data_IF_524771896975
#
_entry.id   IF_524771896975
#
_cell.length_a   1.000
_cell.length_b   1.000
_cell.length_c   1.000
_cell.angle_alpha   90.00
_cell.angle_beta   90.00
_cell.angle_gamma   90.00
#
_symmetry.space_group_name_H-M   'P 1'
#
loop_
_entity.id
_entity.type
_entity.pdbx_description
1 polymer ?
#
# COMPACT_ATOMS: atom_id res chain seq x y z
N UNK A 1 -15.99 11.05 23.29
CA UNK A 1 -16.77 10.14 23.00
C UNK A 1 -17.20 9.61 21.41
N UNK A 2 -17.61 10.52 20.80
CA UNK A 2 -18.14 10.33 19.17
C UNK A 2 -17.68 9.11 18.76
N UNK A 3 -15.81 9.60 18.55
CA UNK A 3 -15.10 8.86 18.23
C UNK A 3 -14.86 7.89 18.57
N UNK A 4 -14.56 7.00 19.87
CA UNK A 4 -14.76 6.04 20.51
C UNK A 4 -15.64 5.02 20.33
N UNK A 5 -17.04 5.54 20.50
CA UNK A 5 -18.25 5.11 19.88
C UNK A 5 -17.98 4.42 18.27
N UNK A 6 -18.27 5.25 17.43
CA UNK A 6 -18.10 5.09 16.12
C UNK A 6 -16.83 4.01 15.91
N UNK A 7 -15.71 4.00 16.42
CA UNK A 7 -14.40 3.27 16.51
C UNK A 7 -14.72 1.71 16.77
N UNK A 8 -15.85 1.77 18.00
CA UNK A 8 -16.15 0.31 18.71
C UNK A 8 -17.06 -0.37 18.11
N UNK A 9 -18.10 0.46 17.29
CA UNK A 9 -19.32 -0.02 16.18
C UNK A 9 -18.64 -0.51 15.33
N UNK A 10 -17.48 0.24 14.43
CA UNK A 10 -16.56 -0.05 13.66
C UNK A 10 -16.40 -1.78 13.61
N UNK A 11 -15.35 -1.75 14.48
CA UNK A 11 -14.47 -2.54 14.87
C UNK A 11 -15.28 -3.81 15.16
N UNK A 12 -16.52 -3.88 16.04
CA UNK A 12 -17.24 -5.20 16.41
C UNK A 12 -18.32 -5.52 15.09
N UNK A 13 -18.47 -4.23 14.52
CA UNK A 13 -19.11 -4.97 12.69
C UNK A 13 -17.94 -5.67 12.34
N UNK A 14 -17.29 -5.41 12.06
CA UNK A 14 -15.85 -5.84 11.33
C UNK A 14 -15.55 -7.31 11.72
N UNK A 15 -15.47 -7.35 12.64
CA UNK A 15 -15.47 -8.57 14.02
C UNK A 15 -16.39 -9.26 13.50
N UNK A 16 -17.94 -9.37 13.78
CA UNK A 16 -18.62 -9.46 13.33
C UNK A 16 -18.64 -10.70 11.63
N UNK A 17 -18.49 -9.67 10.42
CA UNK A 17 -18.07 -10.11 9.26
C UNK A 17 -16.68 -11.24 9.37
N UNK A 18 -16.08 -10.70 9.95
CA UNK A 18 -14.50 -12.02 9.67
C UNK A 18 -14.67 -13.27 10.63
N UNK A 19 -15.70 -13.12 11.49
CA UNK A 19 -16.28 -14.58 12.17
C UNK A 19 -17.37 -15.15 11.25
N UNK A 20 -18.35 -14.79 10.70
CA UNK A 20 -19.31 -14.89 9.68
C UNK A 20 -18.52 -15.70 8.61
N UNK A 21 -17.38 -14.80 7.89
CA UNK A 21 -16.60 -15.22 7.15
C UNK A 21 -15.73 -16.77 7.52
N UNK A 22 -15.51 -17.46 8.48
CA UNK A 22 -15.10 -19.17 8.82
C UNK A 22 -15.80 -19.61 8.09
N UNK A 23 -16.79 -19.73 7.89
CA UNK A 23 -18.16 -20.57 7.21
C UNK A 23 -17.39 -20.75 5.96
N UNK A 24 -16.50 -19.68 5.20
CA UNK A 24 -16.42 -20.56 3.42
C UNK A 24 -14.82 -20.48 3.39
N UNK A 25 -13.75 -20.91 4.92
CA UNK A 25 -12.61 -20.97 5.16
C UNK A 25 -12.62 -23.05 4.99
N UNK A 26 -12.05 -23.74 3.84
CA UNK A 26 -11.71 -25.09 4.22
C UNK A 26 -10.13 -25.29 5.19
N UNK A 27 -10.10 -26.52 4.74
CA UNK A 27 -8.73 -26.88 5.50
C UNK A 27 -7.47 -26.18 4.41
N UNK A 28 -6.01 -26.42 4.80
CA UNK A 28 -5.04 -26.23 4.22
C UNK A 28 -4.67 -24.95 4.32
N UNK A 29 -2.83 -24.84 3.94
CA UNK A 29 -2.66 -23.30 3.57
C UNK A 29 -3.17 -22.28 2.57
N UNK A 30 -3.90 -23.28 1.33
CA UNK A 30 -4.13 -23.11 0.69
C UNK A 30 -5.48 -22.32 0.66
N UNK A 31 -6.35 -22.58 1.26
CA UNK A 31 -7.58 -22.07 1.70
C UNK A 31 -7.37 -20.84 2.71
N UNK A 32 -6.12 -20.75 3.69
CA UNK A 32 -6.09 -19.93 4.59
C UNK A 32 -5.11 -18.70 3.63
N UNK A 33 -4.18 -18.95 2.97
CA UNK A 33 -3.45 -17.88 2.24
C UNK A 33 -4.06 -17.54 1.06
N UNK A 34 -4.77 -18.15 0.22
CA UNK A 34 -5.43 -17.67 -1.24
C UNK A 34 -7.11 -18.36 -1.33
N UNK A 35 -8.03 -18.42 0.11
CA UNK A 35 -9.06 -18.95 -0.18
C UNK A 35 -9.78 -19.59 -1.32
N UNK A 36 -8.57 -20.85 -1.43
CA UNK A 36 -8.98 -22.05 -2.23
C UNK A 36 -9.09 -21.06 -3.36
N UNK A 37 -8.88 -20.47 -4.53
CA UNK A 37 -9.15 -19.73 -5.56
C UNK A 37 -10.64 -19.55 -5.33
N UNK A 38 -11.37 -19.17 -4.49
CA UNK A 38 -12.64 -18.95 -4.67
C UNK A 38 -13.22 -17.81 -4.29
N UNK A 39 -12.70 -16.80 -4.33
CA UNK A 39 -13.17 -15.10 -4.08
C UNK A 39 -13.60 -14.69 -5.51
N UNK A 40 -14.96 -14.21 -5.47
CA UNK A 40 -15.74 -13.16 -6.19
C UNK A 40 -15.14 -12.42 -6.78
N UNK A 41 -15.12 -11.65 -8.24
CA UNK A 41 -14.79 -10.57 -8.70
C UNK A 41 -15.13 -9.27 -7.90
N UNK A 42 -16.20 -9.30 -7.08
CA UNK A 42 -16.12 -8.03 -6.46
C UNK A 42 -15.12 -8.11 -5.18
N UNK A 43 -15.53 -9.19 -4.34
CA UNK A 43 -14.25 -9.32 -3.04
C UNK A 43 -12.81 -9.09 -3.48
N UNK A 44 -12.89 -9.92 -4.75
CA UNK A 44 -11.18 -9.58 -4.95
C UNK A 44 -10.76 -8.19 -5.60
N UNK A 45 -11.41 -7.40 -6.37
CA UNK A 45 -11.73 -6.32 -6.21
C UNK A 45 -11.58 -5.41 -4.61
N UNK A 46 -12.45 -5.23 -4.65
CA UNK A 46 -12.04 -4.87 -3.08
C UNK A 46 -10.93 -4.53 -1.97
N UNK A 47 -10.99 -6.44 -1.87
CA UNK A 47 -9.40 -6.54 -1.07
C UNK A 47 -8.20 -5.94 -1.77
N UNK A 48 -8.09 -6.15 -3.14
CA UNK A 48 -6.80 -5.68 -4.16
C UNK A 48 -7.10 -4.12 -4.03
N UNK A 49 -8.10 -3.35 -4.08
CA UNK A 49 -8.16 -1.55 -3.84
C UNK A 49 -8.13 -1.38 -2.28
N UNK A 50 -8.46 -1.74 -0.91
CA UNK A 50 -8.23 -1.37 0.18
C UNK A 50 -6.75 -1.98 0.73
N UNK A 51 -6.15 -3.05 -0.03
CA UNK A 51 -4.41 -3.29 -0.07
C UNK A 51 -4.18 -2.33 -0.66
N UNK A 52 -4.14 -1.41 -1.61
CA UNK A 52 -3.77 -0.69 -2.43
C UNK A 52 -3.74 0.95 -1.54
N UNK A 53 -4.89 1.06 -1.71
CA UNK A 53 -5.69 2.24 -1.08
C UNK A 53 -5.49 2.30 0.68
N UNK A 54 -4.52 3.00 1.02
CA UNK A 54 -4.36 3.07 2.84
C UNK A 54 -4.49 3.68 2.78
N UNK A 55 -4.01 4.20 3.92
CA UNK A 55 -3.16 5.58 4.97
C UNK A 55 -2.93 6.47 3.88
N UNK A 56 -2.12 6.12 2.84
CA UNK A 56 -1.65 6.50 1.22
C UNK A 56 -2.63 7.86 0.71
N UNK A 57 -3.86 7.37 1.08
CA UNK A 57 -4.51 8.28 0.02
C UNK A 57 -4.93 9.43 0.69
N UNK A 58 -5.57 9.01 1.93
CA UNK A 58 -6.61 10.12 3.10
C UNK A 58 -5.53 10.86 3.53
N UNK A 59 -4.16 10.45 3.84
CA UNK A 59 -2.92 11.09 4.43
C UNK A 59 -1.99 11.75 3.83
N UNK A 60 -1.54 10.64 3.32
CA UNK A 60 -0.60 10.68 2.32
C UNK A 60 -0.56 11.10 1.21
N UNK A 61 -1.46 11.40 -0.17
CA UNK A 61 -1.71 11.72 -0.93
C UNK A 61 -2.17 13.23 -1.08
N UNK A 62 -3.42 13.20 0.09
CA UNK A 62 -3.74 14.54 0.09
C UNK A 62 -3.05 15.52 0.65
N UNK A 63 -2.04 15.00 1.84
CA UNK A 63 -0.80 15.93 2.32
C UNK A 63 0.12 16.33 1.36
N UNK A 64 0.47 15.31 0.00
CA UNK A 64 1.14 15.79 -1.07
C UNK A 64 0.76 16.61 -1.89
N UNK A 65 -0.67 16.00 -2.31
CA UNK A 65 -1.68 17.98 -2.93
C UNK A 65 -1.25 18.30 -2.66
N UNK A 66 -1.93 18.81 -0.85
CA UNK A 66 -1.54 19.92 -0.28
C UNK A 66 -0.36 20.70 0.15
N UNK A 67 0.64 20.11 -0.63
CA UNK A 67 2.51 20.71 -0.64
C UNK A 67 2.61 21.12 -2.27
N UNK A 68 2.24 19.86 -3.03
CA UNK A 68 2.81 19.86 -4.59
C UNK A 68 1.71 20.00 -5.35
N UNK A 69 0.39 20.25 -5.37
CA UNK A 69 -0.95 20.51 -6.14
C UNK A 69 -1.25 19.31 -6.93
N UNK A 70 -1.41 19.51 -8.08
CA UNK A 70 -2.29 18.54 -9.42
C UNK A 70 -1.38 17.53 -9.40
N UNK A 71 0.39 18.02 -9.48
CA UNK A 71 1.33 16.96 -9.72
C UNK A 71 1.21 15.93 -9.46
N UNK A 72 0.52 15.82 -7.66
CA UNK A 72 0.52 14.67 -7.04
C UNK A 72 -0.74 13.59 -7.93
N UNK A 73 -1.69 14.10 -8.59
CA UNK A 73 -3.03 13.44 -9.51
C UNK A 73 -1.64 12.76 -9.84
N UNK A 74 -1.37 13.66 -11.23
CA UNK A 74 -0.44 12.87 -12.20
C UNK A 74 0.34 11.62 -12.24
N UNK A 75 1.29 11.64 -10.32
CA UNK A 75 1.68 10.62 -10.55
C UNK A 75 0.53 9.27 -9.88
N UNK A 76 -0.34 9.64 -9.49
CA UNK A 76 -1.30 8.66 -8.73
C UNK A 76 -2.17 7.80 -9.86
N UNK A 77 -2.27 8.70 -11.04
CA UNK A 77 -2.80 8.53 -11.96
C UNK A 77 -2.03 7.59 -12.79
N UNK A 78 -0.52 7.39 -13.12
CA UNK A 78 0.48 7.03 -13.68
C UNK A 78 0.10 5.51 -13.22
N UNK A 79 0.51 5.51 -12.11
CA UNK A 79 0.08 4.22 -11.30
C UNK A 79 -1.28 3.54 -11.77
N UNK A 80 -1.95 4.34 -11.23
CA UNK A 80 -3.36 3.74 -11.65
C UNK A 80 -3.41 3.07 -13.54
N UNK A 81 -2.79 3.48 -14.38
CA UNK A 81 -3.13 3.11 -15.53
C UNK A 81 -2.10 2.09 -15.24
N UNK A 82 -0.50 2.52 -14.90
CA UNK A 82 0.27 1.40 -15.12
C UNK A 82 -0.42 0.17 -14.55
N UNK A 83 -1.02 0.17 -13.13
CA UNK A 83 -1.49 -1.38 -13.15
C UNK A 83 -2.99 -1.96 -13.45
N UNK A 84 -3.80 -0.76 -13.80
CA UNK A 84 -4.48 -1.56 -15.04
C UNK A 84 -4.27 -2.70 -16.10
N UNK A 85 -2.97 -1.83 -16.66
CA UNK A 85 -2.33 -2.34 -17.91
C UNK A 85 -1.81 -3.28 -17.36
N UNK A 86 -1.04 -3.80 -16.36
CA UNK A 86 -0.09 -5.25 -15.54
C UNK A 86 -1.16 -6.38 -15.72
N UNK A 87 -2.03 -5.22 -14.42
CA UNK A 87 -3.45 -6.72 -14.47
C UNK A 87 -4.06 -7.60 -15.48
N UNK A 88 -4.16 -6.18 -16.73
CA UNK A 88 -4.95 -6.38 -18.01
C UNK A 88 -3.76 -7.26 -19.04
N UNK A 89 -2.83 -7.49 -18.80
CA UNK A 89 -1.27 -7.99 -19.93
C UNK A 89 -1.29 -9.39 -18.98
N UNK A 90 0.07 -9.07 -17.98
CA UNK A 90 0.85 -9.98 -17.33
C UNK A 90 0.05 -10.40 -16.07
N UNK A 91 -0.75 -9.99 -15.48
CA UNK A 91 -1.47 -10.86 -14.36
C UNK A 91 -2.83 -11.72 -15.10
N UNK A 92 -2.70 -11.24 -16.37
CA UNK A 92 -3.77 -12.63 -16.48
C UNK A 92 -2.82 -13.98 -16.71
N UNK A 93 -1.67 -14.12 -17.16
CA UNK A 93 -0.65 -15.29 -16.99
C UNK A 93 -0.69 -15.43 -15.96
N UNK A 94 -0.31 -14.69 -14.68
CA UNK A 94 0.31 -14.74 -13.62
C UNK A 94 -1.15 -15.87 -12.61
N UNK A 95 -2.18 -15.37 -13.07
CA UNK A 95 -3.47 -15.75 -12.36
C UNK A 95 -4.21 -17.47 -12.78
N UNK A 96 -3.73 -17.71 -14.40
CA UNK A 96 -3.82 -18.80 -15.16
C UNK A 96 -2.63 -19.73 -14.25
N UNK A 97 -1.70 -19.14 -14.51
CA UNK A 97 -0.71 -19.98 -14.25
C UNK A 97 -0.72 -20.26 -12.37
N UNK A 98 -0.67 -19.22 -11.27
CA UNK A 98 -1.20 -19.57 -10.10
C UNK A 98 -2.39 -20.82 -10.14
N UNK A 99 -3.13 -21.05 -10.57
CA UNK A 99 -4.01 -21.84 -10.68
C UNK A 99 -3.83 -23.10 -11.28
N UNK A 100 -3.32 -23.12 -12.14
CA UNK A 100 -2.66 -24.39 -12.79
C UNK A 100 -1.68 -24.76 -11.89
N UNK A 101 -1.00 -24.42 -10.94
CA UNK A 101 0.23 -24.66 -10.30
C UNK A 101 0.09 -24.81 -9.14
N UNK A 102 -0.69 -24.38 -8.15
CA UNK A 102 -1.38 -24.50 -6.61
C UNK A 102 -0.38 -23.43 -6.11
N UNK A 103 -0.44 -22.18 -6.69
CA UNK A 103 1.01 -21.02 -6.38
C UNK A 103 -0.33 -20.58 -5.16
N UNK A 104 0.28 -19.92 -3.80
CA UNK A 104 0.04 -19.72 -2.41
C UNK A 104 0.41 -18.70 -2.17
N UNK A 105 2.17 -18.11 -2.30
CA UNK A 105 2.70 -17.63 -1.43
C UNK A 105 3.10 -16.95 -3.07
N UNK A 106 3.15 -15.41 -2.69
CA UNK A 106 4.03 -14.64 -3.67
C UNK A 106 5.49 -14.69 -4.32
N UNK A 107 6.51 -15.81 -3.43
CA UNK A 107 7.38 -16.41 -3.99
C UNK A 107 7.12 -17.99 -4.59
N UNK A 108 6.49 -18.38 -4.71
CA UNK A 108 6.36 -19.46 -5.60
C UNK A 108 6.11 -19.40 -7.10
N UNK A 109 5.77 -17.96 -7.68
CA UNK A 109 6.13 -17.87 -9.18
C UNK A 109 7.26 -17.88 -9.23
N UNK A 110 8.05 -17.02 -8.43
CA UNK A 110 9.94 -16.99 -9.48
C UNK A 110 10.84 -18.24 -8.72
N UNK A 111 9.96 -19.22 -7.41
CA UNK A 111 11.02 -20.21 -7.31
C UNK A 111 10.48 -21.19 -8.15
N UNK A 112 9.59 -21.48 -8.37
CA UNK A 112 9.29 -22.38 -9.22
C UNK A 112 9.62 -22.50 -10.78
N UNK A 113 9.48 -20.68 -11.03
CA UNK A 113 10.04 -20.33 -13.20
C UNK A 113 11.21 -20.41 -12.84
N UNK A 114 12.12 -20.32 -11.92
CA UNK A 114 14.00 -20.24 -12.06
C UNK A 114 14.15 -22.04 -11.30
N UNK A 115 13.08 -22.46 -11.01
CA UNK A 115 13.20 -23.55 -10.20
C UNK A 115 14.50 -23.82 -9.03
N UNK A 116 14.44 -22.80 -8.24
CA UNK A 116 15.41 -22.46 -6.94
C UNK A 116 14.45 -22.05 -5.86
N UNK A 117 14.67 -22.61 -4.76
CA UNK A 117 14.21 -23.03 -3.62
C UNK A 117 14.81 -21.18 -3.25
N UNK A 118 16.32 -21.44 -3.20
CA UNK A 118 17.06 -20.92 -2.47
C UNK A 118 16.74 -18.95 -3.34
N UNK A 119 16.18 -18.53 -4.27
CA UNK A 119 15.71 -17.38 -4.67
C UNK A 119 14.64 -17.36 -4.07
N UNK A 120 13.58 -18.26 -3.81
CA UNK A 120 12.60 -18.14 -2.83
C UNK A 120 12.75 -17.51 -1.92
N UNK A 121 13.85 -18.41 -1.01
CA UNK A 121 13.95 -17.60 0.64
C UNK A 121 14.45 -16.63 0.54
N UNK A 122 15.59 -15.99 -0.57
CA UNK A 122 16.04 -14.75 -0.75
C UNK A 122 15.20 -13.62 -0.79
N UNK A 123 14.21 -14.11 -1.56
CA UNK A 123 13.09 -13.10 -2.32
C UNK A 123 12.32 -13.22 -0.96
N UNK A 124 11.64 -13.90 0.15
CA UNK A 124 10.95 -13.63 1.00
C UNK A 124 11.66 -13.24 2.06
N UNK A 125 12.62 -13.32 2.06
CA UNK A 125 13.48 -12.38 3.28
C UNK A 125 13.67 -10.72 2.69
N UNK A 126 13.88 -10.44 1.41
CA UNK A 126 13.38 -9.10 0.71
C UNK A 126 12.43 -8.40 1.74
N UNK A 127 11.42 -9.46 0.85
CA UNK A 127 9.62 -8.55 1.35
C UNK A 127 9.50 -8.51 2.95
N UNK A 128 10.35 -9.31 3.65
CA UNK A 128 10.53 -9.20 5.24
C UNK A 128 10.94 -7.79 5.36
N UNK A 129 11.96 -7.26 5.03
CA UNK A 129 13.00 -5.95 5.04
C UNK A 129 12.25 -4.76 4.40
N UNK A 130 12.40 -5.31 2.86
CA UNK A 130 11.49 -4.20 2.11
C UNK A 130 10.38 -3.35 2.37
N UNK A 131 9.68 -4.34 3.04
CA UNK A 131 8.05 -3.54 3.81
C UNK A 131 7.65 -3.38 4.94
N UNK A 132 9.17 -3.04 6.12
CA UNK A 132 8.90 -2.42 7.23
C UNK A 132 8.56 -0.92 7.16
N UNK A 133 9.31 -0.17 6.07
CA UNK A 133 8.64 1.16 5.62
C UNK A 133 7.24 1.59 5.54
N UNK A 134 6.58 0.68 4.34
CA UNK A 134 5.41 0.24 3.74
C UNK A 134 4.50 0.36 5.51
N UNK A 135 4.61 -0.99 5.96
CA UNK A 135 3.89 -1.36 7.30
C UNK A 135 3.96 -0.11 8.37
N UNK A 136 5.50 0.77 8.59
CA UNK A 136 5.25 2.10 9.37
C UNK A 136 4.39 2.75 9.14
N UNK A 137 4.56 3.15 7.75
CA UNK A 137 3.27 4.00 6.96
C UNK A 137 2.09 4.23 7.56
N UNK A 138 1.66 2.93 7.65
CA UNK A 138 0.23 2.85 8.09
C UNK A 138 0.28 3.12 9.67
N UNK A 139 1.29 2.25 10.38
CA UNK A 139 1.36 3.17 11.62
C UNK A 139 1.32 3.91 12.07
N UNK A 140 2.09 4.91 11.42
CA UNK A 140 2.02 6.44 10.88
C UNK A 140 0.76 7.28 11.13
N UNK A 141 0.09 6.87 10.57
CA UNK A 141 -1.09 7.24 9.32
C UNK A 141 -2.18 7.17 10.77
N UNK A 142 -1.67 6.19 11.52
CA UNK A 142 -3.26 6.29 12.81
C UNK A 142 -2.73 7.35 13.98
N UNK A 143 -1.68 7.26 13.92
CA UNK A 143 -0.41 7.83 15.46
C UNK A 143 -1.06 9.33 14.70
N UNK A 144 -0.96 10.02 13.92
CA UNK A 144 -1.45 11.57 13.16
C UNK A 144 -2.90 11.68 13.31
N UNK A 145 -3.70 10.56 13.19
CA UNK A 145 -4.73 10.58 13.59
C UNK A 145 -5.10 10.75 14.97
N UNK A 146 -4.46 10.08 15.83
CA UNK A 146 -4.42 9.70 17.54
C UNK A 146 -3.94 11.40 18.13
N UNK A 147 -2.68 11.77 17.48
CA UNK A 147 -2.27 13.01 17.98
C UNK A 147 -3.38 14.19 17.55
N UNK A 148 -4.04 13.88 16.54
CA UNK A 148 -4.78 15.58 16.00
C UNK A 148 -6.37 15.62 16.99
N UNK A 149 -6.29 14.18 17.78
CA UNK A 149 -7.21 14.49 18.66
C UNK A 149 -6.73 14.53 20.27
N UNK A 150 -5.63 14.55 20.31
CA UNK A 150 -4.95 15.17 21.64
C UNK A 150 -4.80 13.61 22.45
N UNK A 151 -5.15 12.40 22.17
CA UNK A 151 -4.74 10.80 22.49
C UNK A 151 -2.84 10.87 22.58
N UNK A 152 -2.43 11.31 21.70
CA UNK A 152 -1.08 11.07 21.39
C UNK A 152 -0.57 10.29 20.25
N UNK A 153 0.17 10.52 19.73
CA UNK A 153 0.94 9.37 18.45
C UNK A 153 1.50 8.27 18.43
N UNK A 154 2.01 8.20 20.01
CA UNK A 154 2.46 6.76 19.70
C UNK A 154 1.20 5.62 20.41
N UNK A 155 0.60 6.01 21.24
CA UNK A 155 -0.81 5.55 21.68
C UNK A 155 -1.46 5.04 20.13
N UNK A 156 -1.60 5.85 19.23
CA UNK A 156 -2.34 6.09 17.87
C UNK A 156 -1.29 4.61 17.33
N UNK A 157 0.20 4.59 17.19
CA UNK A 157 0.64 3.67 16.59
C UNK A 157 0.70 2.07 17.19
N UNK A 158 0.65 2.18 19.05
CA UNK A 158 0.40 0.96 19.71
C UNK A 158 -1.08 0.10 19.35
N UNK A 159 -2.05 1.11 19.41
CA UNK A 159 -3.32 0.71 18.93
C UNK A 159 -3.30 -0.07 17.60
N UNK A 160 -2.54 0.69 16.66
CA UNK A 160 -2.75 -0.10 15.11
C UNK A 160 -1.69 -1.65 15.14
N UNK A 161 -0.70 -1.41 15.87
CA UNK A 161 -0.10 -2.72 16.25
C UNK A 161 -1.48 -4.04 16.96
N UNK A 162 -1.49 -3.15 17.77
CA UNK A 162 -2.34 -4.47 18.46
C UNK A 162 -4.09 -4.88 17.53
N UNK A 163 -4.27 -3.94 16.97
CA UNK A 163 -5.67 -4.23 16.03
C UNK A 163 -5.09 -5.46 15.23
N UNK A 164 -4.31 -4.82 14.46
CA UNK A 164 -3.75 -5.87 13.16
C UNK A 164 -3.22 -6.65 13.36
N UNK A 165 -2.52 -7.01 14.75
CA UNK A 165 -2.40 -8.52 15.26
C UNK A 165 -3.50 -9.42 15.37
N UNK A 166 -4.40 -8.55 16.47
CA UNK A 166 -5.27 -9.26 16.41
C UNK A 166 -6.71 -9.88 15.32
N UNK A 167 -6.48 -9.25 13.92
CA UNK A 167 -7.18 -9.65 13.18
C UNK A 167 -6.94 -10.39 12.37
N UNK A 168 -5.04 -9.95 11.91
CA UNK A 168 -4.44 -10.99 11.04
C UNK A 168 -4.27 -12.85 11.63
N UNK A 169 -4.36 -12.78 13.02
CA UNK A 169 -4.56 -13.77 13.72
C UNK A 169 -5.91 -14.62 13.56
N UNK A 170 -6.88 -13.80 12.83
CA UNK A 170 -8.36 -14.68 13.37
C UNK A 170 -8.37 -15.66 11.80
N UNK A 171 -8.30 -15.33 10.79
CA UNK A 171 -9.01 -15.78 9.87
C UNK A 171 -8.82 -16.08 8.53
N UNK A 172 -7.17 -15.42 7.79
CA UNK A 172 -6.97 -15.70 7.05
C UNK A 172 -7.29 -14.71 5.69
N UNK A 173 -7.19 -15.44 4.60
CA UNK A 173 -7.86 -14.41 3.35
C UNK A 173 -9.54 -14.15 3.48
N UNK A 174 -10.09 -15.30 3.55
CA UNK A 174 -11.51 -15.32 3.86
C UNK A 174 -11.88 -13.88 4.31
N UNK A 175 -11.23 -13.62 5.46
CA UNK A 175 -11.68 -13.11 6.68
C UNK A 175 -11.31 -11.22 6.03
N UNK A 176 -10.43 -11.45 5.72
CA UNK A 176 -9.48 -10.25 5.04
C UNK A 176 -10.62 -10.01 3.99
N UNK A 177 -10.62 -10.41 3.09
CA UNK A 177 -11.40 -10.06 1.69
C UNK A 177 -12.58 -9.46 2.02
N UNK A 178 -13.49 -10.46 3.44
CA UNK A 178 -14.44 -9.38 3.58
C UNK A 178 -14.67 -8.36 4.32
N UNK A 179 -13.80 -8.54 5.31
CA UNK A 179 -13.75 -6.93 6.08
C UNK A 179 -12.87 -5.96 5.26
N UNK A 180 -12.08 -6.66 4.17
CA UNK A 180 -11.73 -5.35 3.18
C UNK A 180 -12.64 -5.01 2.22
N UNK A 181 -13.60 -5.83 1.79
CA UNK A 181 -14.97 -5.28 1.31
C UNK A 181 -15.70 -4.18 2.36
N UNK A 182 -16.16 -4.40 3.55
CA UNK A 182 -16.58 -3.89 4.85
C UNK A 182 -16.09 -2.26 4.20
N UNK A 183 -14.29 -2.36 4.91
CA UNK A 183 -13.55 -1.01 4.84
C UNK A 183 -13.80 -0.23 3.79
N UNK A 184 -13.77 -0.85 2.58
CA UNK A 184 -13.86 -0.24 1.27
C UNK A 184 -14.70 0.64 0.94
N UNK A 185 -15.92 0.01 1.09
CA UNK A 185 -17.61 0.95 1.22
C UNK A 185 -17.44 1.80 2.20
N UNK A 186 -17.02 1.74 3.48
CA UNK A 186 -16.75 2.86 4.70
C UNK A 186 -15.84 4.10 3.79
N UNK A 187 -14.37 3.47 3.36
CA UNK A 187 -13.58 4.38 3.29
C UNK A 187 -13.98 5.79 2.16
N UNK A 188 -14.89 4.42 0.83
CA UNK A 188 -15.30 5.68 -0.17
C UNK A 188 -16.54 6.38 0.48
N UNK A 189 -17.46 5.90 0.89
CA UNK A 189 -18.50 6.69 1.27
C UNK A 189 -18.20 8.06 2.52
N UNK A 190 -17.28 7.43 3.71
CA UNK A 190 -16.62 8.65 4.33
C UNK A 190 -15.85 9.63 4.08
N UNK A 191 -15.03 9.04 2.63
CA UNK A 191 -14.14 10.46 1.94
C UNK A 191 -15.04 11.13 1.22
N UNK A 192 -16.52 10.45 0.43
CA UNK A 192 -17.17 11.42 0.05
C UNK A 192 -17.57 12.48 0.80
N UNK A 193 -18.13 12.05 2.11
CA UNK A 193 -18.88 12.98 3.18
C UNK A 193 -17.69 13.76 3.13
N UNK A 194 -16.12 13.33 4.09
CA UNK A 194 -15.81 14.74 4.20
C UNK A 194 -15.18 15.93 2.83
N UNK A 195 -15.44 15.46 1.53
CA UNK A 195 -15.63 16.28 0.40
C UNK A 195 -16.42 16.72 0.20
N UNK A 196 -17.88 16.70 0.50
CA UNK A 196 -18.85 17.63 0.14
C UNK A 196 -18.70 18.15 1.64
N UNK A 197 -18.75 17.72 2.83
CA UNK A 197 -18.75 18.87 3.94
C UNK A 197 -17.49 20.08 3.82
N UNK A 198 -16.53 19.81 3.17
CA UNK A 198 -15.01 20.58 2.64
C UNK A 198 -15.84 22.16 1.75
N UNK A 199 -16.18 21.03 0.76
CA UNK A 199 -16.52 22.33 -0.27
C UNK A 199 -17.55 23.06 -0.34
N UNK A 200 -18.87 22.55 0.53
CA UNK A 200 -20.13 22.59 0.47
C UNK A 200 -20.02 23.91 1.98
N UNK A 201 -19.35 23.48 2.94
CA UNK A 201 -19.41 23.82 4.22
C UNK A 201 -18.09 24.86 4.96
N UNK A 202 -17.09 23.83 4.98
CA UNK A 202 -15.99 24.54 5.52
C UNK A 202 -15.30 25.53 4.30
N UNK A 203 -14.98 25.35 3.32
CA UNK A 203 -14.69 26.64 2.18
C UNK A 203 -15.64 27.60 2.22
N UNK A 204 -16.81 27.66 2.04
CA UNK A 204 -17.92 28.96 2.02
C UNK A 204 -18.05 29.63 3.43
N UNK A 205 -17.88 29.10 4.45
CA UNK A 205 -17.71 29.50 5.64
C UNK A 205 -16.87 30.11 6.11
N UNK A 206 -15.79 29.59 5.97
CA UNK A 206 -14.33 30.60 5.53
C UNK A 206 -14.08 32.03 4.50
N UNK A 207 -15.33 32.28 3.81
CA UNK A 207 -15.28 33.09 3.05
C UNK A 207 -14.42 32.80 1.77
N UNK A 208 -14.55 31.10 1.77
CA UNK A 208 -13.35 30.53 0.10
C UNK A 208 -14.34 30.62 -1.10
N UNK A 209 -14.66 31.25 -1.73
CA UNK A 209 -15.32 30.96 -3.29
C UNK A 209 -14.66 30.66 -3.85
N UNK A 210 -14.86 30.33 -4.98
CA UNK A 210 -14.06 29.61 -7.04
C UNK A 210 -13.25 30.62 -6.99
N UNK A 211 -13.44 31.82 -7.00
CA UNK A 211 -12.63 33.04 -7.37
C UNK A 211 -10.80 33.06 -6.31
N UNK A 212 -11.71 33.08 -5.01
CA UNK A 212 -10.54 32.88 -4.18
C UNK A 212 -10.20 31.78 -3.92
N UNK A 213 -10.44 30.35 -4.23
CA UNK A 213 -10.38 29.27 -4.03
C UNK A 213 -8.38 29.57 -4.84
N UNK A 214 -9.51 29.75 -6.41
CA UNK A 214 -8.36 29.71 -7.64
C UNK A 214 -6.98 30.53 -6.98
N UNK A 215 -7.45 31.97 -6.59
CA UNK A 215 -6.01 32.90 -6.16
C UNK A 215 -5.33 32.43 -5.41
N UNK A 216 -5.95 31.36 -3.85
CA UNK A 216 -4.96 30.92 -2.96
C UNK A 216 -4.33 29.81 -3.39
N UNK A 217 -4.69 29.32 -4.64
CA UNK A 217 -4.14 28.13 -5.29
C UNK A 217 -3.15 28.67 -6.38
N UNK A 218 -2.63 29.83 -6.55
CA UNK A 218 -2.27 30.07 -7.55
C UNK A 218 -1.02 30.99 -7.14
N UNK A 219 -1.22 31.18 -6.05
CA UNK A 219 -0.43 32.67 -5.41
C UNK A 219 0.84 32.23 -5.58
N UNK A 220 2.02 33.12 -5.49
CA UNK A 220 3.27 32.28 -5.35
C UNK A 220 3.62 30.87 -6.25
N UNK A 221 3.27 30.13 -6.54
CA UNK A 221 3.02 28.72 -6.81
C UNK A 221 2.38 28.47 -7.56
N UNK A 222 2.26 27.96 -8.96
CA UNK A 222 1.07 27.92 -9.14
C UNK A 222 0.63 26.19 -9.05
N UNK A 223 -0.32 25.96 -8.30
CA UNK A 223 -0.37 24.37 -7.49
C UNK A 223 -1.70 23.74 -8.70
N UNK A 224 -2.05 24.51 -9.40
CA UNK A 224 -3.15 24.06 -10.37
C UNK A 224 -2.48 23.33 -11.63
N UNK A 225 -1.14 23.43 -11.86
CA UNK A 225 -0.50 23.18 -12.96
C UNK A 225 0.44 22.42 -12.67
N UNK A 226 1.27 21.90 -13.41
CA UNK A 226 2.02 20.34 -13.30
C UNK A 226 3.72 21.07 -12.69
N UNK A 227 3.81 20.68 -11.31
CA UNK A 227 4.80 21.63 -10.59
C UNK A 227 6.34 20.66 -10.41
N UNK A 228 5.86 19.39 -10.92
CA UNK A 228 7.55 18.29 -10.40
C UNK A 228 8.55 18.35 -11.87
N UNK A 229 9.55 18.51 -11.01
CA UNK A 229 10.71 18.35 -12.18
C UNK A 229 10.70 16.71 -12.82
N UNK A 230 10.95 16.57 -14.33
CA UNK A 230 11.33 15.23 -15.06
C UNK A 230 12.27 14.39 -13.92
N UNK A 231 12.97 14.43 -12.95
CA UNK A 231 13.57 14.12 -12.18
C UNK A 231 12.41 13.46 -11.00
N UNK A 232 12.09 14.58 -10.79
CA UNK A 232 10.88 13.86 -9.29
C UNK A 232 10.20 13.25 -9.49
N UNK A 233 9.34 13.43 -10.85
CA UNK A 233 8.25 12.55 -11.26
C UNK A 233 8.57 11.33 -11.39
N UNK A 234 9.66 11.14 -12.16
CA UNK A 234 10.16 9.71 -12.76
C UNK A 234 10.24 9.30 -11.05
N UNK A 235 11.40 9.92 -10.56
CA UNK A 235 11.79 8.82 -9.53
C UNK A 235 10.54 8.01 -8.18
N UNK A 236 9.58 9.43 -8.24
CA UNK A 236 8.61 9.28 -7.50
C UNK A 236 7.71 8.05 -8.07
N UNK A 237 7.37 7.90 -9.27
CA UNK A 237 6.76 7.18 -10.25
C UNK A 237 7.36 5.89 -10.48
N UNK A 238 8.04 5.86 -11.27
CA UNK A 238 8.93 4.58 -11.60
C UNK A 238 8.69 3.51 -10.41
N UNK A 239 8.81 3.27 -9.33
CA UNK A 239 8.55 2.24 -8.36
C UNK A 239 7.44 1.69 -8.37
N UNK A 240 6.55 2.74 -8.58
CA UNK A 240 4.64 2.38 -8.33
C UNK A 240 4.46 2.01 -9.93
N UNK A 241 4.85 2.10 -10.78
CA UNK A 241 4.37 1.78 -12.22
C UNK A 241 4.31 0.05 -12.02
N UNK A 242 5.55 -0.44 -11.58
CA UNK A 242 5.60 -2.31 -11.45
C UNK A 242 5.12 -2.60 -9.86
N UNK A 243 4.08 -1.46 -9.31
CA UNK A 243 3.47 -2.27 -7.94
C UNK A 243 3.01 -3.44 -8.19
N UNK A 244 1.86 -3.53 -9.22
CA UNK A 244 1.39 -4.70 -9.25
C UNK A 244 2.05 -5.95 -9.21
N UNK A 245 3.10 -5.89 -9.83
CA UNK A 245 4.18 -6.96 -9.93
C UNK A 245 5.05 -7.19 -9.06
N UNK A 246 5.28 -6.51 -8.84
CA UNK A 246 6.34 -6.61 -7.48
C UNK A 246 5.83 -6.87 -5.62
N UNK A 247 4.71 -6.20 -5.68
CA UNK A 247 4.77 -6.51 -3.79
C UNK A 247 4.07 -7.28 -3.69
N UNK A 248 4.35 -8.15 -2.41
CA UNK A 248 3.64 -9.21 -2.57
C UNK A 248 2.16 -9.29 -2.03
N UNK A 249 1.69 -8.28 -1.54
CA UNK A 249 0.14 -8.29 -1.03
C UNK A 249 -0.55 -8.43 -2.35
N UNK A 250 0.17 -7.44 -3.16
CA UNK A 250 -0.76 -7.61 -4.42
C UNK A 250 -0.90 -8.65 -5.12
N UNK A 251 0.20 -9.00 -5.11
CA UNK A 251 0.53 -10.16 -6.63
C UNK A 251 -0.36 -11.39 -5.57
N UNK A 252 -0.49 -11.67 -4.53
CA UNK A 252 -1.24 -12.83 -4.07
C UNK A 252 -2.16 -12.70 -4.15
N UNK A 253 -2.79 -11.38 -4.34
CA UNK A 253 -4.47 -10.91 -4.50
C UNK A 253 -4.78 -11.00 -5.78
N UNK A 254 -3.85 -11.45 -7.12
CA UNK A 254 -3.91 -11.93 -8.52
C UNK A 254 -4.33 -13.48 -8.57
N UNK A 255 -4.07 -14.26 -7.21
CA UNK A 255 -4.15 -15.51 -7.58
C UNK A 255 -5.59 -16.04 -7.06
N UNK A 256 -6.59 -15.52 -6.25
CA UNK A 256 -7.61 -15.29 -5.53
C UNK A 256 -9.12 -15.55 -6.36
N UNK A 257 -9.56 -14.82 -7.66
CA UNK A 257 -10.38 -14.55 -8.29
C UNK A 257 -10.31 -16.23 -8.82
N UNK A 258 -11.98 -16.61 -8.52
CA UNK A 258 -12.61 -17.83 -8.80
C UNK A 258 -12.46 -17.97 -10.56
N UNK A 259 -12.66 -17.60 -11.70
CA UNK A 259 -12.49 -17.29 -12.62
C UNK A 259 -12.03 -16.43 -13.51
N UNK A 260 -11.74 -16.29 -14.63
CA UNK A 260 -11.41 -15.51 -15.79
C UNK A 260 -13.06 -14.01 -15.46
N UNK A 261 -14.28 -14.38 -15.85
CA UNK A 261 -15.12 -13.17 -15.32
C UNK A 261 -14.60 -12.60 -14.18
N UNK A 262 -14.57 -13.20 -13.10
CA UNK A 262 -13.95 -12.85 -11.83
C UNK A 262 -12.75 -12.12 -11.92
N UNK A 263 -11.48 -12.44 -12.26
CA UNK A 263 -10.82 -11.75 -12.56
C UNK A 263 -10.83 -10.14 -13.14
N UNK A 264 -11.22 -10.71 -14.92
CA UNK A 264 -12.32 -9.11 -15.34
C UNK A 264 -12.74 -8.28 -14.72
N UNK A 265 -13.46 -8.49 -14.16
CA UNK A 265 -14.66 -8.23 -13.06
C UNK A 265 -13.64 -7.36 -11.79
N UNK A 266 -12.78 -7.96 -11.34
CA UNK A 266 -11.72 -7.23 -10.84
C UNK A 266 -11.19 -6.14 -10.87
N UNK A 267 -10.33 -6.10 -12.17
CA UNK A 267 -9.79 -5.14 -12.20
C UNK A 267 -10.80 -4.10 -12.57
N UNK A 268 -12.19 -4.41 -13.37
CA UNK A 268 -13.09 -2.84 -14.05
C UNK A 268 -13.41 -2.52 -12.43
N UNK A 269 -13.29 -3.20 -11.43
CA UNK A 269 -14.19 -2.36 -10.43
C UNK A 269 -12.91 -1.66 -9.39
N UNK A 270 -12.02 -2.20 -9.45
CA UNK A 270 -10.65 -1.81 -8.79
C UNK A 270 -10.56 -0.51 -9.44
N UNK A 271 -10.65 -0.11 -11.01
CA UNK A 271 -10.14 1.07 -11.80
C UNK A 271 -10.95 1.83 -11.39
N UNK A 272 -12.47 1.55 -11.30
CA UNK A 272 -13.48 2.69 -11.21
C UNK A 272 -13.26 3.13 -9.75
N UNK A 273 -13.17 2.16 -8.59
CA UNK A 273 -12.59 2.58 -7.27
C UNK A 273 -11.88 3.41 -7.04
N UNK A 274 -10.70 2.61 -7.43
CA UNK A 274 -9.61 4.17 -7.91
C UNK A 274 -9.21 4.82 -8.13
N UNK A 275 -9.99 5.23 -9.57
CA UNK A 275 -9.81 6.44 -10.32
C UNK A 275 -10.96 7.16 -9.17
N UNK A 276 -12.13 7.09 -8.62
CA UNK A 276 -12.82 8.01 -7.75
C UNK A 276 -12.20 8.14 -6.67
N UNK A 277 -11.90 7.35 -5.80
CA UNK A 277 -10.76 7.70 -4.65
C UNK A 277 -9.56 8.63 -4.79
N UNK A 278 -9.06 7.97 -5.63
CA UNK A 278 -7.48 9.29 -6.37
C UNK A 278 -8.60 10.69 -6.09
N UNK A 279 -9.29 11.42 -7.36
CA UNK A 279 -10.28 12.22 -7.71
C UNK A 279 -10.40 12.88 -6.10
N UNK A 280 -11.00 12.14 -5.28
CA UNK A 280 -11.57 12.39 -3.79
C UNK A 280 -10.35 12.82 -3.26
N UNK A 281 -9.50 12.72 -2.93
CA UNK A 281 -8.27 12.30 -1.65
C UNK A 281 -7.27 13.65 -2.59
N UNK A 282 -7.51 13.92 -3.89
CA UNK A 282 -6.35 14.94 -4.15
C UNK A 282 -7.31 16.20 -4.34
N UNK A 283 -9.05 16.10 -3.74
CA UNK A 283 -9.39 17.50 -4.49
C UNK A 283 -9.54 17.71 -2.64
N UNK A 284 -9.50 17.02 -1.57
CA UNK A 284 -9.36 17.07 0.07
C UNK A 284 -8.13 17.81 0.07
N UNK A 285 -7.05 17.11 -0.46
CA UNK A 285 -5.84 18.23 -0.72
C UNK A 285 -5.72 19.31 -1.22
N UNK A 286 -6.17 19.61 -2.16
CA UNK A 286 -6.43 21.01 -2.60
C UNK A 286 -7.16 22.02 -1.60
N UNK A 287 -8.29 21.49 -1.85
CA UNK A 287 -9.70 22.14 -0.09
C UNK A 287 -8.49 22.42 0.98
N UNK A 288 -7.58 21.38 1.35
CA UNK A 288 -6.78 21.71 3.02
C UNK A 288 -6.25 22.76 1.95
N UNK A 289 -5.38 22.91 1.21
CA UNK A 289 -4.33 24.03 0.92
C UNK A 289 -5.32 25.68 0.73
N UNK A 290 -6.17 25.41 0.12
CA UNK A 290 -6.43 26.43 -0.19
C UNK A 290 -7.68 27.20 1.43
N UNK A 291 -7.83 25.86 2.10
CA UNK A 291 -8.40 26.84 3.58
C UNK A 291 -7.56 27.06 4.27
N UNK A 292 -5.98 26.40 4.35
CA UNK A 292 -4.75 26.69 5.27
C UNK A 292 -4.55 27.87 5.04
N UNK A 293 -4.22 27.94 3.29
CA UNK A 293 -3.56 29.21 2.61
C UNK A 293 -4.96 30.54 2.89
N UNK A 294 -5.48 31.08 3.21
CA UNK A 294 -6.49 31.35 3.93
C UNK A 294 -6.62 32.02 5.18
N UNK A 295 -5.92 30.79 5.84
CA UNK A 295 -5.44 31.24 7.44
C UNK A 295 -4.14 31.61 7.69
N UNK A 296 -3.54 32.05 6.61
CA UNK A 296 -1.76 31.65 7.24
C UNK A 296 -1.10 30.90 7.20
N UNK A 297 -1.95 29.63 7.67
CA UNK A 297 -1.29 28.47 8.38
C UNK A 297 -0.59 27.44 7.59
N UNK A 298 0.10 27.75 6.88
CA UNK A 298 0.37 27.10 5.25
C UNK A 298 2.27 26.26 6.19
N UNK A 299 2.36 27.33 6.47
CA UNK A 299 3.78 27.05 6.85
C UNK A 299 4.24 25.89 8.54
N UNK A 300 2.94 25.75 9.14
CA UNK A 300 2.93 25.26 10.57
C UNK A 300 3.29 23.54 9.86
N UNK A 301 2.91 23.40 8.83
CA UNK A 301 2.50 22.11 8.11
C UNK A 301 3.47 21.76 7.24
N UNK A 302 4.74 22.57 6.86
CA UNK A 302 5.94 22.53 6.19
C UNK A 302 6.75 21.56 6.75
N UNK A 303 6.40 21.24 7.72
CA UNK A 303 7.76 19.94 8.08
C UNK A 303 6.82 18.64 8.55
N UNK A 304 5.45 18.56 8.39
CA UNK A 304 4.71 17.61 8.53
C UNK A 304 3.25 17.44 7.94
N UNK A 305 3.50 17.31 6.45
CA UNK A 305 2.05 17.65 5.54
C UNK A 305 0.90 16.03 6.20
N UNK A 306 1.60 15.12 6.87
CA UNK A 306 0.73 14.06 6.94
C UNK A 306 -0.13 14.39 8.19
N UNK A 307 -0.10 15.84 8.70
CA UNK A 307 -0.65 16.06 10.26
C UNK A 307 -2.04 17.10 9.49
N UNK A 308 -1.78 17.37 8.11
CA UNK A 308 -2.93 18.46 7.91
C UNK A 308 -4.18 17.84 7.84
N UNK A 309 -4.21 16.50 6.85
CA UNK A 309 -5.81 15.89 7.00
C UNK A 309 -6.81 15.53 7.90
N UNK A 310 -5.46 14.96 9.18
CA UNK A 310 -6.18 15.40 10.88
C UNK A 310 -6.96 15.86 11.00
N UNK A 311 -5.72 17.12 10.99
CA UNK A 311 -6.31 18.48 11.52
C UNK A 311 -7.56 19.07 10.82
N UNK A 312 -7.47 19.20 9.47
CA UNK A 312 -8.22 19.98 9.28
C UNK A 312 -9.76 18.95 9.23
N UNK A 313 -9.91 18.14 9.49
CA UNK A 313 -10.90 16.79 9.70
C UNK A 313 -11.59 17.01 11.19
N UNK A 314 -10.54 17.27 11.60
CA UNK A 314 -10.85 17.19 13.43
C UNK A 314 -11.94 18.72 13.45
N UNK A 315 -11.74 19.67 12.72
CA UNK A 315 -12.97 21.43 12.56
C UNK A 315 -14.40 20.85 12.19
N UNK A 316 -14.44 19.45 11.61
CA UNK A 316 -15.66 19.23 11.23
C UNK A 316 -16.59 18.34 12.35
N UNK A 317 -18.08 18.65 12.42
CA UNK A 317 -19.02 17.92 13.37
C UNK A 317 -18.10 16.79 13.91
N UNK A 318 -18.36 16.30 15.16
CA UNK A 318 -18.08 15.16 15.75
C UNK A 318 -18.42 13.78 15.18
N UNK A 319 -19.39 13.52 14.44
CA UNK A 319 -20.19 12.31 14.00
C UNK A 319 -19.19 12.37 12.87
N UNK A 320 -19.05 12.89 12.48
CA UNK A 320 -18.31 13.46 10.95
C UNK A 320 -16.60 12.87 11.20
N UNK A 321 -16.08 14.07 11.84
CA UNK A 321 -14.80 13.65 12.03
C UNK A 321 -14.47 12.12 12.81
N UNK A 322 -14.88 11.46 13.32
CA UNK A 322 -15.31 10.26 14.15
C UNK A 322 -15.43 9.32 12.79
N UNK A 323 -16.43 9.15 12.20
CA UNK A 323 -16.88 8.40 10.61
C UNK A 323 -15.26 8.50 9.87
N UNK A 324 -14.72 9.68 9.43
CA UNK A 324 -13.31 9.75 8.53
C UNK A 324 -12.32 8.99 9.17
N UNK A 325 -11.90 9.32 10.21
CA UNK A 325 -11.03 8.82 11.29
C UNK A 325 -10.98 7.82 11.69
N UNK A 326 -11.59 6.44 11.72
CA UNK A 326 -12.33 5.31 11.84
C UNK A 326 -11.85 4.47 10.70
N UNK A 327 -12.33 5.58 8.98
CA UNK A 327 -12.00 5.16 7.89
C UNK A 327 -10.21 5.37 7.66
N UNK A 328 -9.28 6.06 7.69
CA UNK A 328 -8.69 6.47 7.81
C UNK A 328 -7.84 4.49 8.50
N UNK A 329 -8.42 4.65 9.69
CA UNK A 329 -7.80 3.55 10.84
C UNK A 329 -7.82 2.45 10.06
N UNK A 330 -9.23 2.22 9.51
CA UNK A 330 -9.78 0.88 8.50
C UNK A 330 -8.91 0.59 7.11
N UNK A 331 -8.28 1.65 6.65
CA UNK A 331 -7.60 2.12 5.46
C UNK A 331 -5.97 1.30 5.88
N UNK A 332 -5.88 1.96 6.96
CA UNK A 332 -4.39 1.49 7.73
C UNK A 332 -3.83 -0.16 7.86
N UNK A 333 -4.94 -0.29 9.01
CA UNK A 333 -5.18 -1.67 9.01
C UNK A 333 -5.60 -3.26 7.94
N UNK A 334 -6.40 -2.72 6.75
CA UNK A 334 -6.24 -3.77 6.00
C UNK A 334 -5.00 -3.59 5.28
N UNK A 335 -4.28 -2.33 4.96
CA UNK A 335 -3.36 -2.89 4.30
C UNK A 335 -2.21 -3.72 5.32
N UNK A 336 -1.93 -3.44 6.71
CA UNK A 336 -1.13 -3.70 7.17
C UNK A 336 -0.82 -5.05 6.99
N UNK A 337 -2.44 -5.84 7.56
CA UNK A 337 -2.75 -7.01 7.47
C UNK A 337 -2.60 -7.85 6.04
N UNK A 338 -2.57 -7.08 5.48
CA UNK A 338 -2.37 -8.18 3.89
C UNK A 338 -0.36 -7.92 3.70
N UNK A 339 -0.46 -7.10 3.77
CA UNK A 339 1.45 -6.61 3.76
C UNK A 339 1.81 -7.78 4.54
N UNK A 340 1.47 -7.99 6.13
CA UNK A 340 1.77 -9.51 6.93
C UNK A 340 1.58 -10.95 6.97
N UNK A 341 0.38 -10.46 6.28
CA UNK A 341 -0.25 -11.94 5.74
C UNK A 341 0.66 -12.49 4.60
N UNK A 342 1.26 -11.81 3.65
CA UNK A 342 1.82 -12.10 2.49
C UNK A 342 3.37 -12.24 3.05
N UNK A 343 3.71 -11.25 3.40
CA UNK A 343 5.07 -11.50 3.95
C UNK A 343 5.07 -12.89 5.12
N UNK A 344 4.32 -13.30 5.61
CA UNK A 344 4.26 -14.53 6.49
C UNK A 344 4.02 -15.24 5.85
N UNK A 345 3.24 -15.55 4.75
CA UNK A 345 3.02 -16.69 4.13
C UNK A 345 4.67 -17.10 3.06
N UNK A 346 4.93 -16.01 2.87
CA UNK A 346 6.59 -16.49 1.71
C UNK A 346 7.33 -16.79 2.71
N UNK A 347 7.52 -16.44 3.99
CA UNK A 347 8.48 -17.25 5.01
C UNK A 347 8.26 -18.31 5.53
N UNK A 348 7.00 -18.71 5.93
CA UNK A 348 6.43 -19.93 6.23
C UNK A 348 6.42 -21.00 5.10
N UNK A 349 6.12 -20.59 4.47
CA UNK A 349 6.17 -21.25 2.90
C UNK A 349 7.64 -21.75 2.81
N UNK A 350 8.71 -21.19 2.68
CA UNK A 350 9.70 -20.80 1.52
C UNK A 350 10.64 -21.35 2.80
N UNK A 351 10.52 -21.17 4.35
CA UNK A 351 11.71 -21.64 5.55
C UNK A 351 10.96 -23.06 6.06
N UNK A 352 9.98 -23.35 5.68
CA UNK A 352 8.89 -24.71 6.44
C UNK A 352 8.59 -25.47 5.68
N UNK A 353 7.35 -24.92 5.10
CA UNK A 353 6.65 -25.78 4.14
C UNK A 353 7.02 -26.82 3.23
N UNK A 354 8.42 -25.86 2.58
CA UNK A 354 9.67 -26.48 1.12
C UNK A 354 10.37 -27.14 1.70
N UNK A 355 10.59 -27.38 2.94
CA UNK A 355 11.94 -27.63 3.57
C UNK A 355 11.89 -28.79 4.48
N UNK A 356 10.02 -29.31 4.52
CA UNK A 356 10.17 -30.33 5.58
C UNK A 356 9.13 -31.58 4.67
N UNK A 357 9.30 -32.65 4.72
CA UNK A 357 8.56 -33.78 4.08
C UNK A 357 7.24 -33.87 4.17
N UNK A 358 6.74 -33.44 5.69
CA UNK A 358 5.41 -33.54 5.94
C UNK A 358 5.57 -32.44 6.82
N UNK A 359 5.20 -31.25 6.40
CA UNK A 359 4.38 -29.83 6.99
C UNK A 359 3.70 -30.36 7.87
N UNK A 360 3.47 -30.04 9.26
CA UNK A 360 2.07 -29.64 10.06
C UNK A 360 1.77 -28.05 9.85
N UNK A 361 0.36 -28.19 9.38
CA UNK A 361 -0.37 -26.78 9.34
C UNK A 361 -0.21 -25.55 10.52
N UNK A 362 -0.69 -26.42 11.71
CA UNK A 362 -0.54 -25.60 12.97
C UNK A 362 0.76 -24.99 12.76
N UNK A 363 1.59 -25.73 12.28
CA UNK A 363 3.56 -24.99 12.87
C UNK A 363 3.70 -23.85 11.52
N UNK A 364 2.85 -24.56 10.50
CA UNK A 364 3.12 -23.25 9.72
C UNK A 364 2.59 -21.83 10.26
N UNK A 365 1.04 -22.00 9.89
CA UNK A 365 0.79 -20.46 10.46
C UNK A 365 1.30 -20.29 12.15
N UNK A 366 1.51 -20.98 12.97
CA UNK A 366 2.34 -20.15 14.28
C UNK A 366 3.91 -19.58 14.02
N UNK A 367 4.28 -20.33 12.75
CA UNK A 367 5.76 -19.51 11.89
C UNK A 367 5.16 -18.12 11.36
N UNK A 368 4.28 -17.86 10.92
CA UNK A 368 3.27 -17.06 10.10
C UNK A 368 3.00 -16.20 11.16
N UNK A 369 2.32 -16.22 12.14
CA UNK A 369 2.11 -15.97 13.12
C UNK A 369 3.32 -14.74 14.08
N UNK A 370 5.03 -15.52 14.08
CA UNK A 370 5.33 -15.01 14.81
C UNK A 370 6.25 -14.11 13.82
N UNK A 371 6.05 -14.39 12.77
CA UNK A 371 6.77 -13.36 11.52
C UNK A 371 6.16 -11.84 11.24
N UNK A 372 4.90 -12.25 11.47
CA UNK A 372 3.64 -11.18 11.28
C UNK A 372 3.85 -10.24 12.64
N UNK A 373 4.28 -11.00 14.14
CA UNK A 373 4.58 -9.94 14.98
C UNK A 373 5.45 -9.21 14.81
N UNK A 374 7.04 -10.26 14.80
CA UNK A 374 8.02 -9.60 13.96
C UNK A 374 8.23 -8.44 13.54
N UNK A 375 7.51 -8.54 12.38
CA UNK A 375 7.33 -7.36 11.33
C UNK A 375 6.55 -6.27 11.62
N UNK A 376 5.53 -6.43 12.75
CA UNK A 376 4.92 -5.54 13.31
C UNK A 376 5.89 -4.79 14.29
N UNK A 377 6.47 -5.34 15.44
CA UNK A 377 7.40 -4.69 15.96
C UNK A 377 8.42 -4.05 15.25
N UNK A 378 9.13 -4.22 14.37
CA UNK A 378 10.12 -3.65 13.63
C UNK A 378 9.55 -2.37 12.95
N UNK A 379 8.07 -2.74 12.22
CA UNK A 379 7.20 -1.35 11.42
C UNK A 379 6.88 -0.11 12.67
N UNK A 380 6.78 -0.67 14.12
CA UNK A 380 5.92 0.40 15.23
C UNK A 380 7.36 0.66 15.37
N UNK A 381 8.43 0.25 15.93
CA UNK A 381 9.68 1.11 15.82
C UNK A 381 10.30 2.17 15.06
N UNK A 382 9.94 1.81 13.45
CA UNK A 382 10.17 2.60 12.44
C UNK A 382 9.77 3.95 12.20
N UNK A 383 8.11 3.52 12.63
CA UNK A 383 7.25 4.75 13.09
C UNK A 383 7.47 5.54 14.02
N UNK A 384 7.73 4.99 15.32
CA UNK A 384 8.24 5.96 16.37
C UNK A 384 9.19 6.76 16.40
N UNK A 385 10.15 6.43 15.19
CA UNK A 385 11.56 7.49 14.79
C UNK A 385 11.13 8.47 14.24
N UNK A 386 9.71 8.54 13.38
CA UNK A 386 8.68 9.87 12.92
C UNK A 386 9.92 10.13 11.41
N UNK A 387 10.37 9.03 11.00
CA UNK A 387 11.33 9.33 9.68
C UNK A 387 10.49 9.35 8.33
N UNK A 388 10.57 10.48 7.37
CA UNK A 388 9.53 10.73 6.22
C UNK A 388 8.35 10.63 6.84
N UNK A 389 7.57 11.09 5.16
CA UNK A 389 5.91 11.38 4.94
C UNK A 389 5.43 9.42 4.73
N UNK A 390 3.98 9.42 4.71
CA UNK A 390 3.34 8.67 4.55
C UNK A 390 3.84 7.60 2.74
N UNK A 391 3.53 8.78 2.29
CA UNK A 391 3.96 8.55 0.83
C UNK A 391 5.35 8.26 0.43
N UNK A 392 6.42 8.93 0.95
CA UNK A 392 7.55 8.53 0.52
C UNK A 392 8.12 7.28 1.18
N UNK A 393 7.52 6.91 2.27
CA UNK A 393 7.98 5.33 2.91
C UNK A 393 7.43 3.98 2.21
N UNK A 394 6.08 4.51 1.87
CA UNK A 394 5.00 3.72 0.96
C UNK A 394 6.53 2.94 -0.60
N UNK A 395 6.35 4.37 -1.34
CA UNK A 395 6.42 4.60 -2.50
C UNK A 395 8.08 3.95 -2.69
N UNK A 396 9.56 4.03 -1.10
CA UNK A 396 10.72 3.67 -1.25
C UNK A 396 10.52 1.82 -0.60
N UNK A 397 9.28 1.73 -0.03
CA UNK A 397 9.10 0.17 0.22
C UNK A 397 9.25 -0.35 -1.49
N UNK A 398 8.20 -0.06 -2.19
CA UNK A 398 8.82 -0.29 -3.68
C UNK A 398 9.57 -0.76 -4.59
N UNK A 399 10.45 1.15 -4.16
CA UNK A 399 11.57 0.85 -4.64
C UNK A 399 12.74 -0.72 -4.06
N UNK A 400 12.67 -0.92 -3.07
CA UNK A 400 13.59 -1.70 -2.38
C UNK A 400 12.35 -2.83 -3.44
N UNK A 401 11.57 -3.29 -4.00
CA UNK A 401 11.48 -3.93 -4.41
C UNK A 401 11.25 -4.19 -5.79
N UNK A 402 11.95 -2.78 -6.35
CA UNK A 402 11.94 -2.66 -8.18
C UNK A 402 12.81 -3.67 -8.53
N UNK A 403 13.75 -4.77 -7.77
CA UNK A 403 14.92 -5.13 -8.37
C UNK A 403 13.97 -6.67 -9.29
N UNK A 404 12.75 -6.12 -8.61
CA UNK A 404 11.84 -8.31 -8.88
C UNK A 404 11.23 -7.85 -9.87
N UNK A 405 11.15 -6.68 -10.60
CA UNK A 405 9.75 -5.98 -11.94
C UNK A 405 11.03 -6.57 -13.37
N UNK A 406 12.18 -6.48 -13.73
CA UNK A 406 12.75 -7.91 -14.44
C UNK A 406 13.32 -9.02 -14.53
N UNK A 407 13.26 -9.54 -13.13
CA UNK A 407 13.39 -10.77 -12.89
C UNK A 407 12.02 -11.78 -13.14
N UNK A 408 11.23 -11.26 -12.57
CA UNK A 408 8.98 -11.11 -13.17
C UNK A 408 9.10 -11.25 -14.30
N UNK A 409 9.29 -10.44 -14.88
CA UNK A 409 9.53 -10.22 -16.51
C UNK A 409 10.22 -11.38 -17.63
N UNK A 410 11.29 -11.66 -16.90
CA UNK A 410 12.43 -12.35 -18.04
C UNK A 410 11.71 -13.45 -17.31
N UNK A 411 11.08 -14.08 -16.43
CA UNK A 411 10.66 -15.78 -15.90
C UNK A 411 9.32 -15.55 -16.58
N UNK A 412 8.32 -14.81 -16.74
CA UNK A 412 7.22 -14.95 -17.46
C UNK A 412 7.39 -15.15 -19.54
N UNK A 413 7.78 -14.14 -19.64
CA UNK A 413 8.82 -13.93 -21.46
C UNK A 413 9.38 -15.17 -21.74
N UNK A 414 9.52 -16.17 -20.49
CA UNK A 414 10.39 -16.89 -20.79
C UNK A 414 11.53 -16.96 -21.31
N UNK A 415 12.38 -15.91 -21.21
CA UNK A 415 14.03 -15.42 -21.24
C UNK A 415 14.51 -16.63 -20.72
N UNK A 416 16.05 -16.69 -21.21
CA UNK A 416 17.52 -17.79 -20.26
C UNK A 416 16.84 -17.42 -18.87
N UNK A 417 16.44 -18.54 -18.05
CA UNK A 417 15.91 -18.57 -16.59
C UNK A 417 17.53 -18.78 -15.50
N UNK A 418 18.85 -18.48 -15.83
CA UNK A 418 19.61 -18.80 -15.07
C UNK A 418 19.32 -18.10 -13.42
N UNK A 419 19.66 -18.87 -12.10
CA UNK A 419 18.93 -18.23 -11.36
C UNK A 419 20.42 -17.74 -10.83
N UNK A 420 21.47 -17.71 -10.94
CA UNK A 420 22.65 -16.55 -10.98
C UNK A 420 22.36 -15.68 -11.51
N UNK A 421 21.60 -15.35 -12.78
CA UNK A 421 21.17 -14.14 -13.10
C UNK A 421 20.33 -13.12 -12.47
N UNK A 422 19.69 -14.29 -12.17
CA UNK A 422 18.42 -13.41 -11.10
C UNK A 422 18.82 -12.95 -9.78
N UNK A 423 19.77 -13.72 -9.37
CA UNK A 423 20.64 -13.42 -7.74
C UNK A 423 21.26 -12.19 -7.84
N UNK A 424 21.95 -11.88 -9.39
CA UNK A 424 23.06 -11.42 -9.67
C UNK A 424 22.25 -9.76 -10.11
N UNK A 425 20.90 -9.75 -10.50
CA UNK A 425 19.92 -9.29 -10.93
C UNK A 425 19.73 -8.52 -9.26
N UNK A 426 19.45 -8.77 -8.65
CA UNK A 426 18.70 -8.61 -6.89
C UNK A 426 19.88 -8.15 -6.50
N UNK A 427 20.97 -8.79 -5.94
CA UNK A 427 22.59 -8.20 -5.79
C UNK A 427 22.52 -6.92 -5.84
N UNK A 428 22.91 -6.49 -7.39
CA UNK A 428 22.93 -5.66 -7.92
C UNK A 428 21.84 -4.44 -7.48
N UNK A 429 20.84 -4.53 -7.84
CA UNK A 429 19.21 -3.94 -7.63
C UNK A 429 19.34 -3.01 -6.25
N UNK A 430 19.44 -4.11 -5.21
CA UNK A 430 19.44 -3.58 -4.23
C UNK A 430 20.76 -2.93 -3.45
N UNK A 431 21.93 -3.43 -3.91
CA UNK A 431 23.33 -2.33 -3.64
C UNK A 431 23.18 -1.34 -4.09
N UNK A 432 22.51 -0.29 -5.44
CA UNK A 432 22.32 0.57 -5.88
C UNK A 432 21.53 0.93 -4.40
N UNK A 433 19.75 0.53 -4.39
CA UNK A 433 18.92 0.67 -3.36
C UNK A 433 19.37 1.19 -2.33
N UNK A 434 20.56 -0.09 -1.58
CA UNK A 434 21.01 0.46 -0.12
C UNK A 434 21.95 1.52 -0.34
N UNK A 435 22.97 1.62 -1.11
CA UNK A 435 23.71 2.15 -1.29
C UNK A 435 23.26 3.80 -1.41
N UNK A 436 22.27 4.00 -2.12
CA UNK A 436 21.66 4.96 -1.93
C UNK A 436 20.73 5.49 -0.31
N UNK A 437 20.29 4.90 0.12
CA UNK A 437 19.53 4.69 1.71
C UNK A 437 20.41 5.32 2.30
N UNK A 438 21.36 4.73 2.64
CA UNK A 438 22.95 4.75 3.59
C UNK A 438 23.54 6.22 3.51
N UNK A 439 23.54 6.73 1.73
CA UNK A 439 24.18 7.97 1.43
C UNK A 439 23.17 9.32 1.89
N UNK A 440 21.49 8.85 1.32
CA UNK A 440 20.76 10.11 1.19
C UNK A 440 19.75 10.04 2.40
N UNK A 441 19.10 8.74 3.30
CA UNK A 441 18.39 8.65 3.85
C UNK A 441 17.49 7.77 3.07
N UNK A 442 16.23 6.87 3.91
CA UNK A 442 15.31 6.30 2.94
C UNK A 442 13.68 6.75 2.73
N UNK A 443 14.04 7.59 3.37
CA UNK A 443 12.33 8.58 2.64
C UNK A 443 13.41 9.68 1.13
N UNK A 444 14.50 9.93 1.11
CA UNK A 444 15.33 10.65 -0.08
C UNK A 444 15.36 9.01 -1.60
N UNK A 445 15.71 8.40 -0.92
CA UNK A 445 16.13 7.56 -2.38
C UNK A 445 15.01 7.69 -3.73
N UNK A 446 13.99 8.43 -3.08
CA UNK A 446 12.77 8.17 -5.22
C UNK A 446 13.53 9.35 -5.59
N UNK A 447 14.29 10.83 -4.87
CA UNK A 447 14.34 11.99 -5.76
C UNK A 447 16.03 12.31 -5.49
N UNK A 448 16.80 11.60 -4.98
CA UNK A 448 18.09 11.46 -5.17
C UNK A 448 18.88 11.28 -6.65
N UNK A 449 19.74 11.52 -7.14
CA UNK A 449 20.59 11.44 -7.90
C UNK A 449 21.79 10.26 -7.65
N UNK A 450 22.34 9.53 -8.45
CA UNK A 450 23.71 8.78 -7.88
C UNK A 450 24.44 9.31 -9.20
N UNK A 451 24.43 9.66 -10.81
CA UNK A 451 24.98 10.52 -11.38
C UNK A 451 23.91 10.49 -12.56
N UNK A 452 24.39 11.73 -13.50
CA UNK A 452 24.02 12.03 -14.59
C UNK A 452 22.56 12.92 -14.43
N UNK A 453 22.25 13.34 -13.39
CA UNK A 453 20.82 13.84 -12.81
C UNK A 453 19.56 12.85 -13.22
N UNK A 454 20.19 11.69 -13.17
CA UNK A 454 18.99 10.36 -12.80
C UNK A 454 18.68 9.48 -11.91
N UNK A 455 17.53 9.62 -11.12
CA UNK A 455 16.89 9.62 -10.07
C UNK A 455 17.44 7.93 -9.59
N UNK A 456 17.35 7.54 -8.39
CA UNK A 456 17.99 6.40 -8.14
C UNK A 456 16.92 5.01 -8.56
N UNK A 457 15.69 5.33 -8.46
CA UNK A 457 15.05 3.84 -9.18
C UNK A 457 15.51 3.60 -10.63
N UNK A 458 15.91 4.70 -11.51
CA UNK A 458 16.46 4.66 -12.86
C UNK A 458 17.68 3.69 -12.84
N UNK A 459 18.21 3.61 -11.83
CA UNK A 459 19.58 3.28 -11.93
C UNK A 459 19.02 2.02 -11.27
N UNK A 460 18.67 1.60 -10.03
CA UNK A 460 18.20 0.20 -9.85
C UNK A 460 17.34 -0.42 -11.01
N UNK A 461 16.47 -0.31 -11.44
CA UNK A 461 16.20 -0.94 -12.90
C UNK A 461 17.46 -1.24 -13.70
N UNK A 462 17.81 -0.30 -13.72
CA UNK A 462 19.36 -0.84 -14.93
C UNK A 462 20.16 -1.96 -14.34
N UNK A 463 20.38 -1.84 -13.01
CA UNK A 463 21.37 -2.62 -12.52
C UNK A 463 20.31 -3.86 -12.25
N UNK A 464 19.55 -3.94 -12.42
CA UNK A 464 19.02 -5.24 -11.91
C UNK A 464 18.47 -5.83 -13.43
N UNK A 465 18.26 -5.33 -14.25
CA UNK A 465 17.58 -5.69 -15.57
C UNK A 465 19.34 -6.25 -16.36
N UNK A 466 20.51 -5.65 -16.14
CA UNK A 466 21.78 -5.64 -17.06
C UNK A 466 21.97 -7.42 -16.71
N UNK A 467 22.06 -7.89 -15.76
CA UNK A 467 22.74 -9.26 -15.65
C UNK A 467 21.50 -10.32 -16.37
N UNK A 468 20.06 -9.98 -16.38
CA UNK A 468 19.20 -10.82 -17.32
C UNK A 468 19.45 -10.74 -18.22
N UNK A 469 20.14 -9.78 -19.21
CA UNK A 469 20.49 -9.57 -20.77
C UNK A 469 21.60 -10.29 -21.00
N UNK A 470 22.56 -10.40 -20.24
CA UNK A 470 24.29 -11.21 -20.39
C UNK A 470 23.91 -12.66 -20.70
N UNK A 471 24.07 -13.25 -21.63
CA UNK A 471 24.48 -14.37 -22.30
C UNK A 471 24.89 -15.72 -21.16
#
# INVERSE_FOLDING_TARGET
>A
VEFIATLILFFVGGSIVAVYSRRFLGAGSKEFFVGGYRVSGFLSAMTYATTTYSTFMMIGLAGLTFATGVAALGFELAYLASTVLLLSTVGVFVWRMARERGWVSPTDMIAELYNSRALGVVIAVLYLFALVPYTSAQLKGVGEVFASLGIGFEVGVLFAVFITVLWTGIAGLWSIATTDAYQGVWMLLSSIAALLWLYVFLLPSSGIDATKFTELLTKGQNLLSFTWSPQMFIGMTLPWLFFALTNPQVVQRLYIPRDEKAFKRMIKYFSIYGFAYTLICVMLGLGYRAYLSGLDMVQQFAGNRDAVAPYVLSKAHAILTATVFTSIIAAAISTADSIVLSVASAISRELYEKAVTSPKERKSVAIANSVAIAMLVMAAAFALLKVGYVVELSVASSAYLLPLAPIKLAALLKMRRKVWGALASLALGEGVAVYSTLRYGPAKILTSSLALGVPTPVWILIASATPLLLP
#
